data_IF_762700143237
#
_entry.id   IF_762700143237
#
_cell.length_a   1.000
_cell.length_b   1.000
_cell.length_c   1.000
_cell.angle_alpha   90.00
_cell.angle_beta   90.00
_cell.angle_gamma   90.00
#
_symmetry.space_group_name_H-M   'P 1'
#
loop_
_entity.id
_entity.type
_entity.pdbx_description
1 polymer ?
#
# COMPACT_ATOMS: atom_id res chain seq x y z
N UNK A 1 78.85 -28.64 22.95
CA UNK A 1 78.46 -27.39 22.82
C UNK A 1 77.10 -26.45 23.86
N UNK A 2 77.76 -26.13 24.76
CA UNK A 2 76.12 -25.45 25.28
C UNK A 2 75.22 -24.69 24.50
N UNK A 3 74.01 -24.62 25.04
CA UNK A 3 73.01 -23.47 24.71
C UNK A 3 71.66 -23.91 25.57
N UNK A 4 71.86 -22.84 26.57
CA UNK A 4 71.02 -22.42 27.83
C UNK A 4 69.85 -22.06 27.25
N UNK A 5 68.94 -21.39 27.71
CA UNK A 5 68.13 -21.23 28.73
C UNK A 5 66.36 -21.69 28.50
N UNK A 6 65.83 -22.22 29.58
CA UNK A 6 64.46 -22.06 30.27
C UNK A 6 63.94 -21.04 30.10
N UNK A 7 62.45 -20.71 30.15
CA UNK A 7 61.59 -20.86 30.83
C UNK A 7 60.54 -20.47 30.25
N UNK A 8 59.03 -20.80 30.54
CA UNK A 8 57.51 -21.25 30.64
C UNK A 8 57.03 -22.40 29.41
N UNK A 9 56.12 -22.89 29.95
CA UNK A 9 54.89 -23.25 30.15
C UNK A 9 54.61 -24.55 31.15
N UNK A 10 54.04 -23.92 32.09
CA UNK A 10 52.94 -24.67 33.44
C UNK A 10 51.80 -24.54 32.47
N UNK A 11 51.41 -25.58 33.30
CA UNK A 11 49.84 -25.96 32.62
C UNK A 11 49.02 -25.96 31.53
N UNK A 12 48.81 -27.32 31.34
CA UNK A 12 47.39 -27.14 30.53
C UNK A 12 47.20 -28.96 30.55
N UNK A 13 46.58 -29.58 31.73
CA UNK A 13 45.83 -30.32 32.41
C UNK A 13 44.61 -29.54 31.94
N UNK A 14 43.77 -29.60 30.55
CA UNK A 14 42.37 -29.99 30.97
C UNK A 14 42.11 -31.02 30.33
N UNK A 15 40.96 -32.05 31.48
CA UNK A 15 39.92 -32.59 31.41
C UNK A 15 39.70 -32.84 30.27
N UNK A 16 39.06 -33.33 29.44
CA UNK A 16 38.03 -33.56 27.95
C UNK A 16 36.98 -34.33 28.74
N UNK A 17 36.16 -33.14 29.49
CA UNK A 17 34.64 -33.37 29.36
C UNK A 17 33.99 -33.11 28.47
N UNK A 18 33.46 -34.89 27.53
CA UNK A 18 32.67 -34.87 26.60
C UNK A 18 31.06 -33.61 26.70
N UNK A 19 31.32 -32.48 26.82
CA UNK A 19 29.92 -31.71 26.79
C UNK A 19 28.70 -32.82 25.78
N UNK A 20 27.30 -33.38 26.58
CA UNK A 20 26.48 -33.95 25.84
C UNK A 20 25.86 -32.42 25.41
N UNK A 21 25.47 -32.52 24.16
CA UNK A 21 24.07 -31.67 23.34
C UNK A 21 23.46 -31.19 24.36
N UNK A 22 23.24 -30.23 24.96
CA UNK A 22 22.56 -29.65 25.80
C UNK A 22 21.64 -29.47 25.11
N UNK A 23 20.12 -30.37 25.22
CA UNK A 23 18.40 -30.27 24.76
C UNK A 23 18.40 -28.52 24.80
N UNK A 24 17.94 -28.14 24.36
CA UNK A 24 17.29 -26.40 24.39
C UNK A 24 16.42 -26.41 25.87
N UNK A 25 16.84 -25.09 26.67
CA UNK A 25 16.12 -25.39 27.92
C UNK A 25 14.31 -25.49 27.73
N UNK A 26 13.86 -26.68 27.85
CA UNK A 26 11.95 -26.22 27.91
C UNK A 26 11.34 -25.05 28.76
N UNK A 27 10.95 -24.28 27.82
CA UNK A 27 10.13 -22.87 28.09
C UNK A 27 9.22 -23.48 28.91
N UNK A 28 9.25 -23.37 30.28
CA UNK A 28 8.27 -23.74 31.41
C UNK A 28 7.26 -22.26 31.61
N UNK A 29 5.99 -22.85 31.47
CA UNK A 29 4.87 -22.03 32.19
C UNK A 29 5.22 -21.22 33.33
N UNK A 30 4.81 -19.52 32.71
CA UNK A 30 4.80 -19.41 34.54
C UNK A 30 3.85 -19.45 35.75
N UNK A 31 4.76 -20.18 36.15
CA UNK A 31 4.26 -21.23 37.62
C UNK A 31 4.81 -20.84 38.84
N UNK A 32 6.52 -20.10 39.08
CA UNK A 32 6.51 -19.92 40.01
C UNK A 32 6.35 -18.67 40.44
N UNK A 33 6.05 -18.07 41.87
CA UNK A 33 5.93 -16.41 42.04
C UNK A 33 6.59 -15.78 41.53
N UNK A 34 7.79 -16.08 41.17
CA UNK A 34 9.05 -15.13 40.71
C UNK A 34 8.83 -15.02 39.41
N UNK A 35 8.31 -16.17 38.66
CA UNK A 35 7.72 -15.54 37.59
C UNK A 35 6.41 -14.85 36.87
N UNK A 36 5.48 -15.07 38.13
CA UNK A 36 4.33 -14.04 38.45
C UNK A 36 4.50 -12.51 38.63
N UNK A 37 5.82 -12.17 39.69
CA UNK A 37 6.35 -11.33 40.13
C UNK A 37 6.83 -10.38 38.98
N UNK A 38 7.34 -10.76 38.24
CA UNK A 38 8.21 -10.51 36.94
C UNK A 38 7.53 -10.06 35.77
N UNK A 39 6.50 -11.20 35.28
CA UNK A 39 5.13 -10.74 34.48
C UNK A 39 4.41 -9.74 35.07
N UNK A 40 4.30 -10.01 35.76
CA UNK A 40 3.17 -8.99 36.90
C UNK A 40 3.68 -7.42 36.73
N UNK A 41 5.10 -7.54 36.95
CA UNK A 41 5.65 -5.91 37.10
C UNK A 41 5.37 -5.49 35.86
N UNK A 42 5.35 -5.91 34.45
CA UNK A 42 4.90 -5.43 33.34
C UNK A 42 3.27 -5.20 32.61
N UNK A 43 2.42 -5.46 33.57
CA UNK A 43 1.33 -5.42 33.36
C UNK A 43 0.77 -3.65 33.07
N UNK A 44 1.46 -3.21 34.16
CA UNK A 44 1.12 -1.69 33.57
C UNK A 44 1.40 -1.17 32.37
N UNK A 45 2.16 -1.70 32.21
CA UNK A 45 2.84 -1.10 31.16
C UNK A 45 1.95 -1.44 29.83
N UNK A 46 1.74 -2.34 29.53
CA UNK A 46 1.01 -3.36 28.74
C UNK A 46 -0.52 -2.64 28.26
N UNK A 47 -0.86 -2.92 29.98
CA UNK A 47 -2.15 -2.00 30.03
C UNK A 47 -2.57 -0.45 29.05
N UNK A 48 -1.26 0.59 29.61
CA UNK A 48 -1.09 1.59 29.40
C UNK A 48 -0.87 1.60 27.73
N UNK A 49 -0.22 0.78 27.03
CA UNK A 49 -0.04 0.85 26.00
C UNK A 49 -0.93 0.23 25.08
N UNK A 50 -2.23 -0.51 25.34
CA UNK A 50 -3.44 -1.10 24.59
C UNK A 50 -4.23 -0.29 24.98
N UNK A 51 -4.19 0.59 25.96
CA UNK A 51 -4.81 1.96 26.34
C UNK A 51 -4.70 3.09 25.26
N UNK A 52 -3.36 3.45 24.79
CA UNK A 52 -2.95 4.70 24.09
C UNK A 52 -3.69 4.36 22.68
N UNK A 53 -2.94 3.43 22.15
CA UNK A 53 -2.99 2.28 21.02
C UNK A 53 -4.83 2.56 20.74
N UNK A 54 -5.70 2.23 21.51
CA UNK A 54 -7.37 2.14 21.47
C UNK A 54 -8.08 3.54 21.29
N UNK A 55 -7.14 4.65 22.11
CA UNK A 55 -7.91 5.72 21.95
C UNK A 55 -6.83 6.46 20.61
N UNK A 56 -6.48 5.96 19.80
CA UNK A 56 -5.28 6.65 18.83
C UNK A 56 -5.53 6.07 17.48
N UNK A 57 -5.99 5.52 17.37
CA UNK A 57 -6.41 3.95 16.38
C UNK A 57 -6.62 4.75 14.89
N UNK A 58 -6.86 6.29 14.96
CA UNK A 58 -6.72 7.20 13.95
C UNK A 58 -5.32 7.78 13.64
N UNK A 59 -5.05 8.32 12.91
CA UNK A 59 -3.78 8.82 12.16
C UNK A 59 -3.42 9.83 13.60
N UNK A 60 -2.70 9.65 14.49
CA UNK A 60 -2.19 10.15 15.07
C UNK A 60 -0.90 11.48 15.14
N UNK A 61 -1.29 12.46 16.00
CA UNK A 61 -0.07 13.41 15.94
C UNK A 61 0.96 13.15 15.89
N UNK A 62 2.17 13.62 15.41
CA UNK A 62 3.73 12.93 15.71
C UNK A 62 4.02 12.76 17.20
N UNK A 63 3.81 13.94 17.66
CA UNK A 63 4.03 13.87 19.38
C UNK A 63 3.34 12.07 19.94
N UNK A 64 1.73 11.92 19.03
CA UNK A 64 1.30 10.79 19.88
C UNK A 64 2.32 9.64 19.43
N UNK A 65 2.65 9.65 18.23
CA UNK A 65 3.49 8.35 17.39
C UNK A 65 5.09 8.34 18.50
N UNK A 66 5.90 9.33 18.83
CA UNK A 66 6.69 9.66 19.80
C UNK A 66 6.24 9.18 20.73
N UNK A 67 5.66 8.85 21.61
CA UNK A 67 5.04 8.41 22.91
C UNK A 67 4.39 7.03 22.80
N UNK A 68 3.69 6.93 21.69
CA UNK A 68 3.52 4.73 21.28
C UNK A 68 4.97 4.88 21.48
N UNK A 69 5.78 4.97 21.06
CA UNK A 69 7.20 4.47 20.55
C UNK A 69 8.21 4.20 21.68
N UNK A 70 8.13 5.61 22.60
CA UNK A 70 8.82 4.97 23.96
C UNK A 70 8.45 3.92 24.91
N UNK A 71 6.39 3.77 24.87
CA UNK A 71 5.98 3.13 25.32
C UNK A 71 6.48 1.58 25.06
N UNK A 72 5.93 1.55 24.20
CA UNK A 72 6.50 0.08 23.19
C UNK A 72 7.89 -0.20 23.84
N UNK A 73 8.74 0.48 23.57
CA UNK A 73 9.77 0.11 24.12
C UNK A 73 10.14 -0.19 25.20
N UNK A 74 9.52 0.44 26.27
CA UNK A 74 9.69 0.32 27.91
C UNK A 74 8.83 -1.33 28.12
N UNK A 75 7.81 -1.19 27.46
CA UNK A 75 6.84 -2.54 27.36
C UNK A 75 7.98 -3.94 27.07
N UNK A 76 8.37 -4.00 25.80
CA UNK A 76 9.34 -4.61 25.42
C UNK A 76 10.16 -5.42 26.24
N UNK A 77 11.04 -4.14 26.50
CA UNK A 77 12.36 -3.95 27.38
C UNK A 77 11.83 -4.67 28.69
N UNK A 78 11.05 -4.76 29.31
CA UNK A 78 10.25 -5.44 30.36
C UNK A 78 10.31 -6.74 29.70
N UNK A 79 9.41 -6.95 29.34
CA UNK A 79 9.12 -8.39 28.72
C UNK A 79 9.94 -8.73 28.10
N UNK A 80 11.19 -8.50 27.63
CA UNK A 80 12.45 -9.19 27.32
C UNK A 80 13.57 -9.85 28.48
N UNK A 81 12.78 -9.47 29.98
CA UNK A 81 13.42 -10.03 30.85
C UNK A 81 13.00 -11.34 31.84
N UNK A 82 11.69 -11.54 30.92
CA UNK A 82 10.32 -12.53 31.26
C UNK A 82 10.87 -13.89 30.89
N UNK A 83 11.18 -15.09 31.35
CA UNK A 83 11.73 -16.34 30.79
C UNK A 83 10.64 -17.37 30.31
N UNK A 84 9.32 -17.18 31.33
CA UNK A 84 8.52 -18.20 31.24
C UNK A 84 7.46 -18.36 30.02
N UNK A 85 7.13 -19.01 29.53
CA UNK A 85 6.14 -19.31 28.15
C UNK A 85 5.29 -18.13 27.71
N UNK A 86 4.52 -17.55 28.73
CA UNK A 86 3.25 -16.64 28.68
C UNK A 86 4.00 -14.87 28.25
N UNK A 87 5.47 -15.02 29.14
CA UNK A 87 5.84 -13.77 29.05
C UNK A 87 6.40 -13.64 27.60
N UNK A 88 6.99 -14.92 26.95
CA UNK A 88 7.65 -14.98 25.89
C UNK A 88 6.53 -14.54 24.60
N UNK A 89 5.42 -15.67 25.01
CA UNK A 89 4.25 -14.96 24.14
C UNK A 89 3.86 -13.32 23.98
N UNK A 90 3.66 -12.63 25.19
CA UNK A 90 3.24 -11.70 25.25
C UNK A 90 4.25 -10.67 24.62
N UNK A 91 5.21 -11.08 24.74
CA UNK A 91 6.90 -10.00 23.79
C UNK A 91 6.79 -10.35 22.74
N UNK A 92 6.36 -11.49 22.11
CA UNK A 92 6.38 -11.42 20.66
C UNK A 92 5.12 -11.02 20.07
N UNK A 93 3.51 -10.99 20.85
CA UNK A 93 2.42 -10.28 20.32
C UNK A 93 2.72 -8.82 20.17
N UNK A 94 3.60 -8.35 21.60
CA UNK A 94 3.72 -6.95 21.13
C UNK A 94 5.08 -6.68 20.53
N UNK A 95 6.05 -7.34 20.66
CA UNK A 95 6.57 -6.79 19.29
C UNK A 95 6.42 -6.15 17.96
N UNK A 96 5.10 -7.70 17.86
CA UNK A 96 5.11 -7.47 16.13
C UNK A 96 3.43 -5.89 16.51
N UNK A 97 2.83 -5.33 17.73
CA UNK A 97 2.12 -4.14 17.42
C UNK A 97 2.94 -2.85 17.52
N UNK A 98 4.03 -2.73 18.04
CA UNK A 98 5.09 -1.89 18.39
C UNK A 98 5.56 -1.88 17.07
N UNK A 99 6.10 -2.95 16.28
CA UNK A 99 6.68 -2.45 14.79
C UNK A 99 5.69 -1.49 13.92
N UNK A 100 4.45 -1.99 13.83
CA UNK A 100 3.20 -0.86 13.25
C UNK A 100 2.96 0.51 13.67
N UNK A 101 3.77 0.66 14.72
CA UNK A 101 3.53 2.10 15.47
C UNK A 101 4.60 3.05 14.59
N UNK A 102 5.56 1.98 14.46
CA UNK A 102 6.57 2.70 13.49
C UNK A 102 6.23 3.16 12.37
N UNK A 103 5.84 2.75 11.82
CA UNK A 103 5.09 2.60 11.00
C UNK A 103 3.78 3.45 10.45
N UNK A 104 3.35 4.06 11.63
CA UNK A 104 2.23 5.45 11.49
C UNK A 104 2.68 6.58 11.90
N UNK A 105 3.85 6.82 11.78
CA UNK A 105 4.47 8.27 11.77
C UNK A 105 3.98 8.77 9.60
N UNK A 106 3.50 9.81 9.74
CA UNK A 106 3.08 9.80 8.54
C UNK A 106 3.85 10.44 7.35
N UNK A 107 5.36 11.29 8.41
CA UNK A 107 6.41 11.28 7.28
C UNK A 107 6.90 9.89 6.46
N UNK A 108 6.84 9.04 6.99
CA UNK A 108 7.46 7.61 6.67
C UNK A 108 6.92 6.74 6.03
N UNK A 109 5.64 7.17 6.13
CA UNK A 109 4.05 7.04 5.59
C UNK A 109 4.53 7.47 3.58
N UNK A 110 4.50 8.84 3.97
CA UNK A 110 4.59 9.48 2.42
C UNK A 110 5.93 9.36 2.11
N UNK A 111 6.49 9.19 2.63
CA UNK A 111 8.35 8.38 1.87
C UNK A 111 8.14 6.96 1.59
N UNK A 112 7.26 6.16 2.13
CA UNK A 112 7.34 4.92 1.58
C UNK A 112 6.64 4.95 -0.17
N UNK A 113 5.33 5.17 0.36
CA UNK A 113 4.06 5.72 -0.48
C UNK A 113 4.93 6.23 -2.22
N UNK A 114 5.34 7.51 -1.72
CA UNK A 114 6.57 7.84 -2.76
C UNK A 114 7.03 7.05 -3.36
N UNK A 115 8.10 6.75 -2.65
CA UNK A 115 8.89 5.24 -3.30
C UNK A 115 8.07 4.17 -4.33
N UNK A 116 6.90 4.07 -4.05
CA UNK A 116 6.43 3.28 -4.68
C UNK A 116 5.68 3.73 -5.98
N UNK A 117 5.25 5.12 -5.93
CA UNK A 117 4.92 5.83 -7.00
C UNK A 117 6.02 5.68 -8.23
N UNK A 118 7.75 5.83 -7.41
CA UNK A 118 8.44 6.24 -8.86
C UNK A 118 8.38 4.70 -9.30
N UNK A 119 8.43 3.70 -8.08
CA UNK A 119 8.23 2.15 -8.76
C UNK A 119 7.82 2.08 -10.26
N UNK A 120 6.33 2.37 -9.91
CA UNK A 120 4.69 1.93 -11.02
C UNK A 120 5.62 2.96 -11.86
N UNK A 121 5.55 4.33 -11.90
CA UNK A 121 6.09 5.46 -12.87
C UNK A 121 7.12 4.83 -14.11
N UNK A 122 8.05 4.26 -12.99
CA UNK A 122 9.18 3.33 -13.68
C UNK A 122 9.10 2.36 -14.63
N UNK A 123 8.18 1.55 -14.25
CA UNK A 123 7.60 0.50 -14.92
C UNK A 123 6.61 0.89 -16.10
N UNK A 124 5.82 2.06 -15.97
CA UNK A 124 5.26 2.38 -17.53
C UNK A 124 6.27 2.82 -18.82
N UNK A 125 6.88 3.65 -17.91
CA UNK A 125 8.37 4.61 -19.03
C UNK A 125 8.65 3.77 -20.30
N UNK A 126 8.78 3.49 -20.92
CA UNK A 126 9.42 2.64 -21.87
C UNK A 126 11.17 2.81 -21.97
N UNK A 127 10.99 4.32 -22.02
CA UNK A 127 12.47 4.56 -22.12
C UNK A 127 13.81 4.73 -20.73
N UNK A 128 12.57 4.49 -19.57
CA UNK A 128 12.77 4.65 -18.28
C UNK A 128 14.46 3.96 -17.99
N UNK A 129 15.56 4.27 -17.14
CA UNK A 129 17.05 3.99 -17.28
C UNK A 129 17.59 3.80 -15.95
N UNK A 130 16.76 4.30 -14.82
CA UNK A 130 16.68 4.44 -13.60
C UNK A 130 17.20 2.33 -12.90
N UNK A 131 17.34 2.86 -11.97
CA UNK A 131 17.34 1.55 -11.26
C UNK A 131 15.94 1.15 -10.55
N UNK A 132 14.73 1.68 -10.69
CA UNK A 132 13.63 1.38 -10.47
C UNK A 132 12.99 0.35 -11.44
N UNK A 133 13.05 0.63 -12.71
CA UNK A 133 12.74 -0.43 -13.89
C UNK A 133 13.96 -1.67 -13.44
N UNK A 134 14.70 -1.72 -13.47
CA UNK A 134 15.69 -2.91 -13.03
C UNK A 134 15.74 -3.75 -12.18
N UNK A 135 15.03 -3.13 -10.65
CA UNK A 135 14.98 -3.51 -9.63
C UNK A 135 13.40 -3.93 -9.26
N UNK A 136 12.89 -4.89 -9.33
CA UNK A 136 11.37 -5.57 -9.19
C UNK A 136 11.16 -5.58 -8.01
N UNK A 137 10.97 -4.66 -7.76
CA UNK A 137 10.30 -4.01 -6.00
C UNK A 137 9.08 -4.77 -5.77
N UNK A 138 8.47 -4.80 -6.85
CA UNK A 138 6.73 -5.16 -6.56
C UNK A 138 6.68 -6.66 -7.10
N UNK A 139 7.60 -7.79 -7.06
CA UNK A 139 7.53 -9.07 -7.30
C UNK A 139 6.58 -9.76 -6.37
N UNK A 140 5.78 -10.52 -6.56
CA UNK A 140 4.91 -11.20 -5.76
C UNK A 140 5.64 -12.01 -5.10
N UNK A 141 6.50 -13.08 -5.76
CA UNK A 141 7.42 -13.91 -4.96
C UNK A 141 8.31 -13.23 -4.13
N UNK A 142 7.60 -13.87 -2.41
CA UNK A 142 8.57 -12.93 -1.56
C UNK A 142 10.28 -13.38 -1.63
N UNK A 143 10.34 -14.45 -1.80
CA UNK A 143 12.32 -15.04 -1.92
C UNK A 143 12.72 -13.65 -3.26
N UNK A 144 11.97 -13.56 -4.58
CA UNK A 144 12.79 -12.97 -5.53
C UNK A 144 12.58 -11.63 -5.35
N UNK A 145 11.71 -11.02 -4.60
CA UNK A 145 11.52 -9.90 -3.90
C UNK A 145 11.99 -9.34 -2.85
N UNK A 146 12.81 -10.54 -2.15
CA UNK A 146 13.63 -9.99 -1.07
C UNK A 146 14.70 -9.88 -2.27
N UNK A 147 15.39 -10.32 -2.89
CA UNK A 147 16.65 -10.44 -3.84
C UNK A 147 16.58 -9.13 -4.45
N UNK A 148 15.49 -8.54 -4.81
CA UNK A 148 14.92 -7.56 -5.78
C UNK A 148 15.57 -5.98 -4.69
N UNK A 149 14.97 -6.29 -3.50
CA UNK A 149 15.46 -5.55 -2.20
C UNK A 149 17.01 -5.10 -1.90
N UNK A 150 17.25 -6.25 -1.79
CA UNK A 150 18.99 -6.54 -1.31
C UNK A 150 19.74 -5.93 -2.39
N UNK A 151 19.28 -6.42 -3.58
CA UNK A 151 20.08 -5.94 -4.92
C UNK A 151 19.62 -4.26 -5.09
N UNK A 152 18.45 -4.01 -4.99
CA UNK A 152 18.13 -2.34 -5.45
C UNK A 152 18.39 -1.69 -3.96
N UNK A 153 18.96 -1.95 -2.89
CA UNK A 153 19.43 -1.38 -1.94
C UNK A 153 19.66 -0.15 -1.95
N UNK A 154 20.81 0.31 -2.90
CA UNK A 154 21.26 1.59 -2.81
C UNK A 154 20.14 2.58 -3.76
N UNK A 155 19.02 1.88 -4.57
CA UNK A 155 18.27 2.47 -5.28
C UNK A 155 17.10 3.08 -4.38
N UNK A 156 16.93 2.18 -3.58
CA UNK A 156 15.62 2.80 -2.05
C UNK A 156 16.18 3.81 -1.90
N UNK A 157 17.99 3.51 -0.79
CA UNK A 157 18.38 4.52 0.06
C UNK A 157 18.78 5.87 -0.99
N UNK A 158 18.85 5.85 -2.08
CA UNK A 158 19.16 7.29 -2.90
C UNK A 158 17.63 7.49 -3.26
N UNK A 159 16.52 7.25 -3.09
CA UNK A 159 15.25 8.00 -2.94
C UNK A 159 14.86 8.59 -2.25
N UNK A 160 14.87 7.64 -0.59
CA UNK A 160 14.75 7.85 0.88
C UNK A 160 15.97 10.08 0.59
N UNK A 161 17.06 9.67 0.76
CA UNK A 161 17.78 10.66 0.88
C UNK A 161 17.39 12.15 0.05
N UNK A 162 16.83 11.68 -1.36
CA UNK A 162 16.69 12.87 -1.91
C UNK A 162 15.02 13.35 -2.23
N UNK A 163 14.32 12.25 -1.81
CA UNK A 163 12.68 12.52 -1.91
C UNK A 163 12.05 12.40 -0.13
N UNK A 164 12.56 12.27 0.96
CA UNK A 164 12.29 11.93 2.37
C UNK A 164 13.14 12.77 3.19
N UNK A 165 12.36 13.23 4.21
CA UNK A 165 12.43 13.84 5.33
C UNK A 165 14.01 13.53 6.29
N UNK A 166 14.54 14.21 7.29
CA UNK A 166 15.53 13.66 7.83
C UNK A 166 15.19 12.30 9.35
N UNK A 167 14.12 12.53 9.14
CA UNK A 167 13.40 11.03 10.32
C UNK A 167 13.50 10.27 9.50
N UNK A 168 12.69 10.06 8.03
CA UNK A 168 12.84 9.10 7.54
C UNK A 168 14.40 8.60 6.64
N UNK A 169 15.21 9.54 6.55
CA UNK A 169 16.57 9.07 6.50
C UNK A 169 17.01 8.31 7.69
N UNK A 170 17.00 9.01 8.71
CA UNK A 170 17.14 8.57 9.97
C UNK A 170 17.25 6.94 9.69
N UNK A 171 15.56 6.80 10.25
CA UNK A 171 14.83 5.40 10.19
C UNK A 171 14.97 4.19 9.07
N UNK A 172 15.47 4.56 8.02
CA UNK A 172 15.67 3.52 6.90
C UNK A 172 17.48 3.23 7.16
N UNK A 173 17.96 3.83 7.35
CA UNK A 173 19.56 3.79 7.62
C UNK A 173 19.85 2.92 8.36
N UNK A 174 18.75 3.15 9.84
CA UNK A 174 19.37 1.90 10.78
C UNK A 174 18.60 0.63 10.46
N UNK A 175 17.36 1.02 10.03
CA UNK A 175 16.58 -0.66 9.83
C UNK A 175 16.26 -0.94 8.96
N UNK A 176 17.15 -0.50 7.55
CA UNK A 176 16.59 -1.28 6.08
C UNK A 176 16.67 -2.70 6.13
N UNK A 177 17.26 -3.33 6.73
CA UNK A 177 17.26 -4.75 6.51
C UNK A 177 15.50 -5.27 7.41
N UNK A 178 15.53 -4.69 8.79
CA UNK A 178 14.23 -5.48 8.96
C UNK A 178 13.20 -4.70 7.93
N UNK A 179 13.22 -3.42 7.29
CA UNK A 179 12.51 -3.14 6.56
C UNK A 179 12.14 -3.75 5.16
N UNK A 180 13.40 -4.58 4.65
CA UNK A 180 13.19 -5.51 3.75
C UNK A 180 12.49 -6.82 4.01
N UNK A 181 12.69 -7.33 5.50
CA UNK A 181 12.48 -8.51 5.92
C UNK A 181 11.14 -8.61 6.00
N UNK A 182 10.47 -7.16 7.01
CA UNK A 182 9.22 -6.75 6.98
C UNK A 182 8.26 -7.06 5.68
N UNK A 183 8.50 -6.55 4.20
CA UNK A 183 8.00 -6.29 3.46
C UNK A 183 7.81 -8.06 2.68
N UNK A 184 8.99 -8.78 3.52
CA UNK A 184 9.11 -10.06 2.04
C UNK A 184 9.12 -10.64 2.62
N UNK A 185 8.47 -11.05 4.17
CA UNK A 185 8.53 -12.41 5.37
C UNK A 185 6.94 -12.75 5.31
N UNK A 186 6.69 -13.91 5.31
CA UNK A 186 4.94 -14.14 5.52
C UNK A 186 4.70 -13.69 6.75
N UNK A 187 3.86 -13.11 7.05
CA UNK A 187 3.37 -13.10 8.73
C UNK A 187 3.07 -13.79 9.17
N UNK A 188 3.48 -14.07 10.49
CA UNK A 188 3.11 -15.24 11.47
C UNK A 188 1.09 -15.06 11.79
N UNK A 189 1.45 -13.76 11.88
CA UNK A 189 -0.41 -13.43 12.35
C UNK A 189 -0.72 -13.14 10.72
N UNK A 190 -1.90 -13.80 10.26
CA UNK A 190 -2.77 -13.74 9.15
C UNK A 190 -3.85 -12.70 9.27
N UNK A 191 -4.25 -11.72 10.74
CA UNK A 191 -5.04 -11.38 10.26
C UNK A 191 -5.12 -9.75 10.07
N UNK A 192 -4.51 -9.35 9.01
CA UNK A 192 -4.68 -8.28 8.26
C UNK A 192 -4.05 -7.23 9.33
N UNK A 193 -3.23 -7.46 10.39
CA UNK A 193 -2.72 -6.40 11.77
C UNK A 193 -1.23 -6.52 11.73
N UNK A 194 -0.34 -7.03 11.03
CA UNK A 194 1.07 -7.18 11.24
C UNK A 194 1.90 -5.80 10.30
N UNK A 195 2.40 -5.05 10.66
CA UNK A 195 3.75 -4.42 9.46
C UNK A 195 3.91 -4.79 8.54
N UNK A 196 3.79 -6.12 7.85
CA UNK A 196 3.63 -6.48 6.42
C UNK A 196 2.30 -6.21 5.67
N UNK A 197 1.57 -6.40 6.61
CA UNK A 197 0.14 -6.13 5.70
C UNK A 197 0.12 -4.33 5.30
N UNK A 198 0.43 -4.25 6.70
CA UNK A 198 0.29 -2.04 6.18
C UNK A 198 1.47 -1.96 5.52
N UNK A 199 2.18 -2.35 5.38
CA UNK A 199 3.39 -1.83 4.54
C UNK A 199 3.31 -2.41 3.31
N UNK A 200 2.29 -3.49 3.01
CA UNK A 200 2.28 -3.44 1.63
C UNK A 200 0.64 -3.10 0.92
N UNK A 201 -0.13 -2.41 2.14
CA UNK A 201 -0.72 -1.79 1.50
C UNK A 201 -0.52 -0.21 1.21
N UNK A 202 0.62 -0.02 1.43
CA UNK A 202 1.13 1.66 0.87
C UNK A 202 1.23 1.16 -0.28
N UNK A 203 1.88 0.09 -1.29
CA UNK A 203 2.26 0.08 -2.54
C UNK A 203 0.59 0.44 -3.42
N UNK A 204 -0.34 -0.35 -2.68
CA UNK A 204 -1.48 -0.39 -3.17
C UNK A 204 -2.18 1.13 -3.28
N UNK A 205 -2.13 2.03 -1.84
CA UNK A 205 -2.01 3.05 -2.06
C UNK A 205 -1.10 3.97 -3.27
N UNK A 206 -0.29 3.49 -3.34
CA UNK A 206 0.73 4.60 -4.00
C UNK A 206 -0.27 4.49 -5.93
N UNK A 207 -0.09 3.09 -6.50
CA UNK A 207 -0.86 2.73 -7.58
C UNK A 207 -2.34 3.31 -7.67
N UNK A 208 -3.15 3.35 -6.63
CA UNK A 208 -4.63 4.06 -6.26
C UNK A 208 -4.17 5.61 -6.70
N UNK A 209 -3.05 6.15 -6.19
CA UNK A 209 -3.47 7.37 -6.22
C UNK A 209 -2.30 8.25 -7.52
N UNK A 210 -1.66 7.04 -8.03
CA UNK A 210 -1.36 7.08 -9.26
C UNK A 210 -2.61 6.86 -10.60
N UNK A 211 -3.33 5.91 -10.43
CA UNK A 211 -4.75 5.69 -11.10
C UNK A 211 -5.29 6.94 -10.89
N UNK A 212 -5.57 7.77 -9.73
CA UNK A 212 -6.57 9.02 -9.53
C UNK A 212 -5.89 10.06 -10.00
N UNK A 213 -4.59 10.09 -10.23
CA UNK A 213 -4.42 11.16 -11.00
C UNK A 213 -4.07 11.16 -12.45
N UNK A 214 -4.19 9.93 -12.74
CA UNK A 214 -3.83 9.59 -14.41
C UNK A 214 -5.74 9.72 -14.74
N UNK A 215 -6.70 9.72 -14.10
CA UNK A 215 -8.00 9.75 -14.38
C UNK A 215 -8.29 10.82 -14.67
N UNK A 216 -7.66 11.74 -13.82
CA UNK A 216 -8.20 13.66 -13.56
C UNK A 216 -7.57 14.15 -14.44
N UNK A 217 -5.73 14.01 -15.34
CA UNK A 217 -5.65 14.17 -16.03
C UNK A 217 -6.81 13.83 -17.40
N UNK A 218 -6.91 12.49 -17.58
CA UNK A 218 -7.74 12.51 -18.81
C UNK A 218 -8.99 13.08 -18.64
N UNK A 219 -9.87 13.69 -17.35
CA UNK A 219 -10.61 14.36 -17.45
C UNK A 219 -10.75 15.89 -17.89
N UNK A 220 -9.62 16.50 -17.87
CA UNK A 220 -9.08 17.75 -18.03
C UNK A 220 -8.69 17.99 -19.14
N UNK A 221 -8.59 16.90 -20.34
CA UNK A 221 -7.76 16.92 -21.55
C UNK A 221 -8.69 16.53 -22.52
N UNK A 222 -8.38 17.04 -23.22
CA UNK A 222 -9.29 16.83 -25.15
C UNK A 222 -8.86 14.85 -25.35
N UNK A 223 -9.41 14.20 -25.59
CA UNK A 223 -9.03 12.99 -25.49
C UNK A 223 -9.56 12.38 -26.96
N UNK A 224 -8.67 11.96 -27.64
CA UNK A 224 -8.84 11.68 -28.86
C UNK A 224 -9.08 10.15 -29.19
N UNK A 225 -10.12 9.78 -30.18
CA UNK A 225 -10.18 8.04 -30.33
C UNK A 225 -9.03 7.64 -30.43
N UNK A 226 -9.02 6.19 -29.41
CA UNK A 226 -8.06 5.43 -29.52
C UNK A 226 -6.23 6.20 -28.31
N UNK A 227 -6.32 7.27 -27.84
CA UNK A 227 -5.82 7.56 -27.28
C UNK A 227 -4.90 7.03 -25.91
N UNK A 228 -3.37 6.46 -26.04
CA UNK A 228 -2.47 5.88 -25.30
C UNK A 228 -2.91 5.90 -24.37
N UNK A 229 -3.20 7.46 -24.00
CA UNK A 229 -3.52 7.38 -22.27
C UNK A 229 -4.40 6.68 -21.88
N UNK A 230 -5.60 6.36 -22.41
CA UNK A 230 -6.49 5.76 -21.62
C UNK A 230 -6.19 4.24 -21.53
N UNK A 231 -4.87 3.76 -22.45
CA UNK A 231 -4.75 2.46 -22.58
C UNK A 231 -3.76 2.15 -20.86
N UNK A 232 -2.73 3.88 -20.87
CA UNK A 232 -1.95 3.85 -19.75
C UNK A 232 -2.83 3.62 -18.70
N UNK A 233 -3.91 4.56 -18.22
CA UNK A 233 -4.84 4.74 -17.46
C UNK A 233 -5.93 3.39 -17.20
N UNK A 234 -5.81 2.41 -17.90
CA UNK A 234 -6.69 1.47 -17.67
C UNK A 234 -5.95 0.14 -17.42
N UNK A 235 -4.12 0.51 -17.67
CA UNK A 235 -3.14 -0.55 -17.21
C UNK A 235 -3.32 -0.42 -15.80
N UNK A 236 -2.92 1.27 -15.71
CA UNK A 236 -3.06 1.56 -13.91
C UNK A 236 -4.40 1.10 -12.87
N UNK A 237 -5.30 0.93 -13.21
CA UNK A 237 -6.70 0.62 -13.27
C UNK A 237 -6.83 -0.88 -12.59
N UNK A 238 -5.93 -2.01 -13.75
CA UNK A 238 -5.70 -3.14 -13.75
C UNK A 238 -5.09 -3.48 -12.29
N UNK A 239 -4.06 -2.95 -11.90
CA UNK A 239 -2.97 -2.81 -11.20
C UNK A 239 -3.27 -2.24 -9.58
N UNK A 240 -4.36 -1.64 -9.71
CA UNK A 240 -4.68 -1.24 -8.90
C UNK A 240 -5.83 -2.23 -8.05
N UNK A 241 -7.16 -2.55 -9.03
CA UNK A 241 -7.73 -3.45 -8.39
C UNK A 241 -7.23 -4.47 -8.64
N UNK A 242 -6.06 -5.25 -8.75
CA UNK A 242 -5.64 -6.60 -8.53
C UNK A 242 -4.54 -6.20 -7.26
N UNK A 243 -4.07 -5.35 -6.55
CA UNK A 243 -3.52 -4.66 -5.22
C UNK A 243 -4.32 -4.98 -4.47
N UNK A 244 -5.53 -4.06 -4.72
CA UNK A 244 -6.85 -3.50 -3.45
C UNK A 244 -7.12 -5.32 -2.97
N UNK A 245 -7.50 -5.47 -4.19
CA UNK A 245 -8.41 -7.40 -3.73
C UNK A 245 -7.33 -8.13 -2.95
N UNK A 246 -6.22 -8.05 -3.22
CA UNK A 246 -5.44 -8.53 -2.56
C UNK A 246 -4.70 -7.79 -1.15
N UNK A 247 -4.91 -6.89 -0.93
CA UNK A 247 -4.92 -5.56 0.41
C UNK A 247 -5.95 -5.91 1.41
N UNK A 248 -5.07 -6.49 2.78
CA UNK A 248 -5.53 -6.38 3.64
C UNK A 248 -6.50 -4.69 3.98
N UNK A 249 -5.58 -3.97 3.87
CA UNK A 249 -6.48 -2.90 4.40
C UNK A 249 -7.35 -1.69 3.52
N UNK A 250 -7.90 -2.62 1.88
CA UNK A 250 -8.85 -2.14 1.54
C UNK A 250 -10.68 -2.74 2.23
N UNK A 251 -11.06 -1.34 2.43
CA UNK A 251 -12.82 -1.89 2.38
C UNK A 251 -13.42 -1.73 1.43
N UNK A 252 -14.66 -2.90 1.23
CA UNK A 252 -15.20 -3.09 0.63
C UNK A 252 -15.61 -1.73 -0.62
N UNK A 253 -16.00 -0.63 0.35
CA UNK A 253 -16.21 0.29 0.03
C UNK A 253 -15.39 1.10 -0.71
N UNK A 254 -14.20 0.82 -0.59
CA UNK A 254 -13.05 1.76 -1.25
C UNK A 254 -12.66 0.95 -2.67
N UNK A 255 -12.79 -0.54 -2.23
CA UNK A 255 -12.82 -1.43 -3.68
C UNK A 255 -13.89 -1.05 -4.80
N UNK A 256 -15.03 -1.00 -4.43
CA UNK A 256 -15.93 -0.17 -4.90
C UNK A 256 -15.89 0.98 -5.91
N UNK A 257 -15.79 1.84 -4.97
CA UNK A 257 -15.17 2.88 -5.64
C UNK A 257 -13.83 3.02 -6.99
N UNK A 258 -13.10 2.17 -6.61
CA UNK A 258 -11.94 1.76 -7.51
C UNK A 258 -12.79 1.14 -8.74
N UNK A 259 -13.05 0.27 -8.77
CA UNK A 259 -14.31 -0.58 -9.47
C UNK A 259 -14.83 0.33 -10.71
N UNK A 260 -16.06 1.29 -9.74
CA UNK A 260 -16.29 2.17 -10.61
C UNK A 260 -15.23 3.57 -11.76
N UNK A 261 -14.79 3.91 -10.54
CA UNK A 261 -13.96 4.90 -11.06
C UNK A 261 -13.11 4.10 -12.05
N UNK A 262 -12.60 2.81 -12.53
CA UNK A 262 -11.85 2.24 -13.09
C UNK A 262 -13.07 1.64 -14.78
N UNK A 263 -14.20 1.62 -14.63
CA UNK A 263 -15.18 0.81 -15.51
C UNK A 263 -15.31 2.40 -16.27
N UNK A 264 -15.35 3.81 -15.48
CA UNK A 264 -15.90 4.91 -16.77
C UNK A 264 -14.35 5.12 -17.26
N UNK A 265 -13.12 4.47 -16.74
CA UNK A 265 -11.53 4.57 -18.02
C UNK A 265 -12.20 3.27 -19.02
N UNK A 266 -12.73 2.31 -18.97
CA UNK A 266 -12.95 1.42 -19.68
C UNK A 266 -14.37 1.81 -20.77
N UNK A 267 -14.71 2.29 -20.08
CA UNK A 267 -16.41 2.94 -21.39
C UNK A 267 -15.77 3.97 -22.04
N UNK A 268 -14.27 4.68 -21.74
CA UNK A 268 -13.81 5.52 -22.76
C UNK A 268 -13.54 4.90 -24.26
N UNK A 269 -13.03 3.86 -24.02
CA UNK A 269 -12.50 2.61 -25.29
C UNK A 269 -13.34 2.07 -25.91
N UNK A 270 -14.63 2.17 -25.20
CA UNK A 270 -15.82 1.20 -26.00
C UNK A 270 -16.25 2.14 -26.95
N UNK A 271 -17.20 1.29 -27.68
CA UNK A 271 -17.71 2.44 -29.13
C UNK A 271 -18.77 3.42 -28.65
N UNK A 272 -18.86 3.59 -27.36
CA UNK A 272 -20.09 4.58 -26.80
C UNK A 272 -18.97 5.43 -26.30
N UNK A 273 -17.77 5.29 -26.04
CA UNK A 273 -16.63 6.49 -25.34
C UNK A 273 -16.14 6.63 -26.28
N UNK A 274 -16.08 5.98 -27.44
CA UNK A 274 -15.32 6.57 -28.66
C UNK A 274 -16.50 8.20 -29.26
N UNK A 275 -17.70 7.82 -29.18
CA UNK A 275 -18.77 8.51 -30.04
C UNK A 275 -18.78 9.80 -28.71
N UNK A 276 -18.87 9.50 -27.78
CA UNK A 276 -19.46 10.94 -26.89
C UNK A 276 -17.66 11.60 -26.95
N UNK A 277 -16.89 10.98 -27.14
CA UNK A 277 -15.46 11.63 -27.21
C UNK A 277 -15.47 12.38 -28.53
N UNK A 278 -16.16 11.93 -29.45
CA UNK A 278 -16.37 12.17 -30.88
C UNK A 278 -17.32 13.72 -30.86
N UNK A 279 -18.00 13.88 -29.91
CA UNK A 279 -19.31 14.46 -30.13
C UNK A 279 -19.18 15.45 -29.23
N UNK A 280 -17.89 14.98 -28.31
CA UNK A 280 -17.73 16.65 -27.27
C UNK A 280 -16.35 17.07 -28.03
N UNK A 281 -16.24 17.13 -28.96
CA UNK A 281 -14.46 17.22 -29.60
C UNK A 281 -15.29 17.96 -30.82
N UNK A 282 -16.01 17.50 -31.36
CA UNK A 282 -16.48 18.22 -32.72
C UNK A 282 -17.96 19.06 -32.86
N UNK A 283 -18.50 18.91 -31.68
CA UNK A 283 -19.60 19.97 -31.13
C UNK A 283 -20.12 19.93 -32.54
N UNK A 284 -21.02 18.79 -32.90
CA UNK A 284 -21.73 18.86 -33.94
C UNK A 284 -23.12 19.89 -33.52
N UNK A 285 -24.03 20.27 -34.61
CA UNK A 285 -24.94 20.87 -34.63
C UNK A 285 -26.16 20.17 -33.86
N UNK A 286 -26.68 19.82 -32.58
CA UNK A 286 -27.93 19.10 -31.96
C UNK A 286 -28.98 19.92 -31.93
N UNK A 287 -29.54 20.89 -32.82
CA UNK A 287 -30.72 21.74 -33.04
C UNK A 287 -32.03 20.72 -33.29
N UNK A 288 -31.60 19.45 -34.76
CA UNK A 288 -32.55 18.80 -34.57
C UNK A 288 -33.23 17.81 -33.62
N UNK A 289 -32.37 17.67 -32.56
CA UNK A 289 -32.70 16.90 -31.63
C UNK A 289 -33.31 17.44 -30.46
N UNK A 290 -34.87 17.52 -30.85
CA UNK A 290 -35.75 18.70 -30.32
C UNK A 290 -36.09 18.17 -28.72
N UNK A 291 -35.95 16.49 -28.64
CA UNK A 291 -35.98 15.81 -26.93
C UNK A 291 -34.91 16.63 -26.36
N UNK A 292 -33.76 17.14 -26.52
CA UNK A 292 -32.82 17.46 -26.03
C UNK A 292 -33.34 18.81 -25.12
N UNK A 293 -34.51 19.82 -25.72
CA UNK A 293 -34.80 20.83 -24.86
C UNK A 293 -34.32 21.82 -24.51
N UNK A 294 -32.94 22.32 -25.21
CA UNK A 294 -32.22 23.93 -25.07
C UNK A 294 -31.65 23.32 -24.33
N UNK A 295 -31.46 22.22 -23.11
CA UNK A 295 -29.99 21.71 -22.73
C UNK A 295 -28.71 22.20 -23.24
N UNK A 296 -27.94 22.86 -22.61
CA UNK A 296 -26.55 22.39 -22.44
C UNK A 296 -25.69 21.19 -22.91
N UNK A 297 -25.84 20.41 -24.01
CA UNK A 297 -25.08 19.50 -23.66
C UNK A 297 -23.71 19.15 -23.82
N UNK A 298 -23.50 20.01 -24.01
CA UNK A 298 -21.99 20.24 -23.80
C UNK A 298 -20.85 20.65 -22.67
N UNK A 299 -21.67 20.74 -21.31
CA UNK A 299 -21.61 21.18 -20.08
C UNK A 299 -21.66 19.70 -19.29
N UNK A 300 -20.27 19.95 -18.62
CA UNK A 300 -19.67 18.67 -17.79
C UNK A 300 -20.42 18.57 -16.30
N UNK A 301 -20.96 19.19 -15.99
CA UNK A 301 -21.10 19.12 -14.48
C UNK A 301 -22.06 18.41 -14.20
N UNK A 302 -22.07 18.01 -13.00
CA UNK A 302 -23.30 16.61 -12.15
C UNK A 302 -24.53 17.02 -13.00
N UNK A 303 -25.47 17.84 -12.76
CA UNK A 303 -26.57 17.96 -13.13
C UNK A 303 -26.75 17.98 -14.28
N UNK A 304 -25.81 18.20 -15.22
CA UNK A 304 -26.17 17.88 -16.61
C UNK A 304 -25.66 16.67 -16.97
N UNK A 305 -25.07 16.02 -16.55
CA UNK A 305 -24.32 14.79 -16.35
C UNK A 305 -25.75 14.06 -15.86
N UNK A 306 -26.12 14.53 -15.58
CA UNK A 306 -27.36 13.41 -14.41
C UNK A 306 -28.53 13.69 -15.49
N UNK A 307 -28.54 14.89 -15.83
CA UNK A 307 -29.98 15.28 -17.25
C UNK A 307 -30.14 14.42 -18.67
N UNK A 308 -28.87 14.20 -18.93
CA UNK A 308 -27.70 13.55 -19.99
C UNK A 308 -28.63 12.37 -20.00
N UNK A 309 -27.95 11.58 -19.04
CA UNK A 309 -27.66 9.85 -18.65
C UNK A 309 -29.24 9.47 -18.14
N UNK A 310 -29.85 10.02 -17.18
CA UNK A 310 -31.10 9.63 -16.96
C UNK A 310 -32.56 9.97 -17.04
N UNK A 311 -32.62 11.51 -17.64
CA UNK A 311 -34.33 12.06 -18.01
C UNK A 311 -33.71 12.23 -19.22
N UNK A 312 -33.00 12.40 -20.27
CA UNK A 312 -32.65 12.29 -21.73
C UNK A 312 -32.46 11.44 -21.89
N UNK A 313 -32.26 10.69 -21.77
CA UNK A 313 -31.60 8.80 -21.54
C UNK A 313 -31.88 8.74 -23.61
N UNK A 314 -33.33 8.41 -23.45
CA UNK A 314 -33.54 8.15 -24.68
C UNK A 314 -33.23 8.98 -26.20
N UNK A 315 -33.28 10.65 -25.96
CA UNK A 315 -32.84 11.53 -26.55
C UNK A 315 -31.18 10.92 -26.92
N UNK A 316 -30.23 10.94 -25.69
CA UNK A 316 -29.20 10.69 -25.80
C UNK A 316 -28.79 9.37 -26.39
N UNK A 317 -29.45 8.28 -26.72
CA UNK A 317 -29.60 7.42 -27.11
C UNK A 317 -29.35 7.08 -28.56
N UNK A 318 -30.98 8.03 -29.01
CA UNK A 318 -30.75 8.47 -30.50
C UNK A 318 -30.26 8.92 -31.18
N UNK A 319 -29.40 10.12 -30.64
CA UNK A 319 -28.52 11.37 -30.96
C UNK A 319 -27.03 10.24 -31.08
N UNK A 320 -26.54 9.39 -30.42
CA UNK A 320 -25.35 8.73 -30.61
C UNK A 320 -25.66 7.56 -31.68
N UNK A 321 -26.95 6.74 -31.93
CA UNK A 321 -26.69 5.94 -32.93
C UNK A 321 -26.83 6.90 -33.99
N UNK A 322 -27.55 7.70 -34.02
CA UNK A 322 -27.48 8.41 -35.83
C UNK A 322 -26.23 9.41 -35.55
N UNK A 323 -25.19 9.78 -34.79
CA UNK A 323 -23.79 10.25 -35.33
C UNK A 323 -23.01 9.51 -35.56
N UNK A 324 -23.08 8.26 -34.76
CA UNK A 324 -22.01 6.68 -34.64
C UNK A 324 -22.11 5.52 -35.23
N UNK A 325 -23.72 5.19 -35.27
CA UNK A 325 -23.89 4.45 -35.62
C UNK A 325 -24.67 3.33 -34.29
N UNK A 326 -25.77 2.04 -34.55
CA UNK A 326 -26.12 1.56 -33.64
C UNK A 326 -24.70 0.85 -32.69
N UNK A 327 -23.72 0.69 -33.37
CA UNK A 327 -22.86 0.16 -32.58
C UNK A 327 -21.85 0.50 -31.06
N UNK A 328 -22.78 2.37 -31.35
CA UNK A 328 -22.47 3.16 -29.88
C UNK A 328 -23.19 3.00 -29.32
N UNK A 329 -24.49 2.08 -29.35
CA UNK A 329 -25.79 2.17 -28.06
C UNK A 329 -25.83 0.54 -27.70
N UNK A 330 -25.02 0.04 -28.45
CA UNK A 330 -25.69 -1.80 -28.08
C UNK A 330 -25.43 -1.77 -26.86
N UNK A 331 -24.70 -1.11 -25.64
CA UNK A 331 -24.51 -1.73 -24.34
C UNK A 331 -24.63 -0.04 -23.39
N UNK A 332 -25.87 0.43 -24.42
CA UNK A 332 -25.99 1.95 -23.71
C UNK A 332 -26.74 2.29 -22.40
N UNK A 333 -27.97 0.94 -22.18
CA UNK A 333 -28.19 0.75 -20.90
C UNK A 333 -27.46 0.35 -19.78
N UNK A 334 -26.80 -0.18 -20.00
CA UNK A 334 -25.50 -0.94 -19.06
C UNK A 334 -24.24 0.15 -18.69
N UNK A 335 -24.02 1.12 -19.50
CA UNK A 335 -23.03 1.87 -19.23
C UNK A 335 -23.53 3.50 -18.32
N UNK A 336 -25.04 4.00 -19.32
CA UNK A 336 -25.85 5.11 -18.54
C UNK A 336 -25.65 4.37 -16.83
N UNK A 337 -25.87 3.26 -16.64
CA UNK A 337 -25.75 2.71 -15.20
C UNK A 337 -24.68 3.20 -14.69
N UNK A 338 -23.86 2.95 -14.87
CA UNK A 338 -22.76 3.32 -14.39
C UNK A 338 -22.41 4.65 -14.46
N UNK A 339 -22.57 5.43 -15.05
CA UNK A 339 -22.36 6.79 -15.27
C UNK A 339 -23.36 7.69 -13.99
N UNK A 340 -24.66 7.06 -14.21
CA UNK A 340 -25.05 7.72 -13.17
C UNK A 340 -25.03 7.73 -11.44
N UNK A 341 -24.62 5.73 -11.46
CA UNK A 341 -24.42 5.73 -10.20
C UNK A 341 -23.10 6.32 -9.56
N UNK A 342 -22.25 6.62 -10.48
CA UNK A 342 -20.99 7.52 -10.39
C UNK A 342 -21.23 9.13 -9.46
N UNK A 343 -22.16 9.15 -10.81
CA UNK A 343 -22.44 10.95 -10.36
C UNK A 343 -23.54 11.44 -9.30
N UNK A 344 -24.14 9.72 -8.61
CA UNK A 344 -25.34 9.55 -7.18
C UNK A 344 -26.55 10.81 -8.18
N UNK A 345 -26.90 10.63 -9.33
CA UNK A 345 -27.61 11.33 -9.86
C UNK A 345 -29.14 10.78 -9.51
N UNK A 346 -29.61 11.40 -8.44
CA UNK A 346 -30.84 11.23 -7.76
C UNK A 346 -32.32 11.10 -8.08
#
# INVERSE_FOLDING_TARGET
MLNFSTLFLLSCLVLFTISTPSTPPEIRNCSTLQDLVEFGACLPLISKLKRYVEQHNSEPPSEHVENMTLLCEKTTSCLSRVQCKQGIEAKIVLDAACDIVKYRDSQLQLCIVGFFKKVYLAREMMNETSCFKYNDFLEKDMAKRSEAYTNGKQCFMDYVKESCNESSIEFFSKNYEKFVTTMTAEPIVKNCKSSHHLLNSFQCVAVAEQTASSIEQLSKTKIQPNDPRVDSALNLCRQTESCMNNSCAASESVRQRIQQSCNLVEMMQSKFGVCISKIMNDKPDLSRFECLGGMDFYATTTEVTCEKYKTKKSCVKSLMSDICGEAAVEDYDKIVGIVASQFECE
#
